data_IF_693855860787
#
_entry.id   IF_693855860787
#
_cell.length_a   1.000
_cell.length_b   1.000
_cell.length_c   1.000
_cell.angle_alpha   90.00
_cell.angle_beta   90.00
_cell.angle_gamma   90.00
#
_symmetry.space_group_name_H-M   'P 1'
#
loop_
_entity.id
_entity.type
_entity.pdbx_description
1 polymer ?
#
# COMPACT_ATOMS: atom_id res chain seq x y z
N UNK A 1 18.04 -4.20 -0.48
CA UNK A 1 18.50 -4.04 -1.78
C UNK A 1 17.96 -4.20 -3.02
N UNK A 2 16.82 -3.71 -3.60
CA UNK A 2 16.61 -3.77 -4.97
C UNK A 2 17.24 -3.11 -5.72
N UNK A 3 18.11 -3.59 -7.02
CA UNK A 3 18.44 -2.90 -8.65
C UNK A 3 17.31 -1.95 -8.95
N UNK A 4 18.01 -0.77 -9.13
CA UNK A 4 17.29 0.19 -9.59
C UNK A 4 17.61 0.59 -10.91
N UNK A 5 17.17 0.69 -11.85
CA UNK A 5 15.66 1.15 -12.03
C UNK A 5 15.13 -0.20 -12.17
N UNK A 6 13.52 -0.01 -10.66
CA UNK A 6 13.36 -1.09 -11.01
C UNK A 6 11.38 -0.49 -10.91
N UNK A 7 10.61 -1.46 -11.50
CA UNK A 7 9.39 -0.80 -11.81
C UNK A 7 8.36 -2.35 -11.24
N UNK A 8 7.42 -2.48 -10.56
CA UNK A 8 6.57 -3.12 -9.92
C UNK A 8 4.88 -2.84 -9.94
N UNK A 9 4.31 -3.76 -10.30
CA UNK A 9 2.61 -3.54 -10.17
C UNK A 9 2.12 -4.37 -9.20
N UNK A 10 1.26 -4.16 -8.91
CA UNK A 10 0.09 -4.99 -8.20
C UNK A 10 -1.26 -4.45 -7.73
N UNK A 11 -1.90 -5.03 -7.87
CA UNK A 11 -3.60 -5.18 -8.13
C UNK A 11 -3.94 -4.88 -6.96
N UNK A 12 -5.14 -4.19 -6.58
CA UNK A 12 -5.33 -3.80 -5.55
C UNK A 12 -6.42 -3.76 -5.31
N UNK A 13 -7.93 -3.82 -4.36
CA UNK A 13 -9.56 -3.80 -4.98
C UNK A 13 -10.00 -3.00 -3.24
N UNK A 14 -11.33 -2.69 -4.35
CA UNK A 14 -12.03 -2.14 -2.79
C UNK A 14 -11.96 -3.09 -1.83
N UNK A 15 -12.63 -2.02 -0.02
CA UNK A 15 -12.71 -2.71 1.32
C UNK A 15 -13.99 -2.46 1.44
N UNK A 16 -15.00 -1.77 0.49
CA UNK A 16 -16.02 -1.49 1.14
C UNK A 16 -16.83 -2.04 -0.56
N UNK A 17 -18.64 -2.25 -0.24
CA UNK A 17 -19.17 -1.89 -1.08
C UNK A 17 -19.37 -0.60 -1.42
N UNK A 18 -19.94 -0.54 -2.95
CA UNK A 18 -20.07 1.14 -4.08
C UNK A 18 -18.70 2.02 -3.04
N UNK A 19 -18.12 1.69 -2.97
CA UNK A 19 -16.67 2.08 -2.12
C UNK A 19 -16.29 3.45 -3.98
N UNK A 20 -16.60 4.66 -3.63
CA UNK A 20 -16.08 5.08 -4.65
C UNK A 20 -14.80 6.12 -4.95
N UNK A 21 -14.25 5.80 -3.61
CA UNK A 21 -12.21 6.21 -3.38
C UNK A 21 -11.67 5.63 -2.89
N UNK A 22 -10.36 5.27 -3.36
CA UNK A 22 -9.41 4.60 -2.62
C UNK A 22 -8.06 5.90 -2.25
N UNK A 23 -8.01 5.56 -1.18
CA UNK A 23 -6.39 6.22 -0.85
C UNK A 23 -5.03 5.46 -0.55
N UNK A 24 -3.92 5.45 -1.81
CA UNK A 24 -3.17 4.93 -1.52
C UNK A 24 -1.86 5.74 -1.04
N UNK A 25 -1.38 5.16 0.34
CA UNK A 25 -0.28 5.45 0.94
C UNK A 25 1.03 5.02 0.62
N UNK A 26 1.73 5.74 0.01
CA UNK A 26 3.05 5.38 0.17
C UNK A 26 3.88 5.24 1.37
N UNK A 27 4.47 4.26 1.62
CA UNK A 27 5.63 4.13 3.15
C UNK A 27 6.99 3.57 2.54
N UNK A 28 7.78 4.47 3.11
CA UNK A 28 9.24 3.39 2.89
C UNK A 28 9.68 2.94 4.93
N UNK A 29 9.91 1.38 4.70
CA UNK A 29 10.41 0.86 5.60
C UNK A 29 10.32 -0.03 5.84
N UNK A 30 11.02 -0.98 7.00
CA UNK A 30 10.90 -2.46 6.76
C UNK A 30 9.81 -3.38 7.69
N UNK A 31 8.89 -2.25 8.32
CA UNK A 31 8.26 -2.96 9.42
C UNK A 31 6.98 -3.36 9.19
N UNK A 32 6.41 -4.35 9.13
CA UNK A 32 4.79 -4.43 9.16
C UNK A 32 3.81 -3.57 9.23
N UNK A 33 4.08 -3.33 10.44
CA UNK A 33 3.16 -1.95 10.82
C UNK A 33 3.49 -1.10 10.17
N UNK A 34 2.01 -0.47 9.17
CA UNK A 34 2.68 1.02 8.49
C UNK A 34 2.98 2.37 9.38
N UNK A 35 2.54 2.01 10.68
CA UNK A 35 2.87 3.19 12.11
C UNK A 35 4.29 3.03 11.80
N UNK A 36 4.59 2.28 11.73
CA UNK A 36 5.87 2.15 12.34
C UNK A 36 7.01 2.60 10.99
N UNK A 37 6.32 2.69 9.78
CA UNK A 37 7.16 3.25 8.39
C UNK A 37 6.86 4.69 8.42
N UNK A 38 8.32 5.03 7.78
CA UNK A 38 7.85 6.89 7.10
C UNK A 38 6.99 6.82 6.36
N UNK A 39 5.89 7.52 6.08
CA UNK A 39 5.25 8.23 5.12
C UNK A 39 6.07 8.89 4.27
N UNK A 40 5.52 8.56 2.88
CA UNK A 40 6.08 9.28 1.82
C UNK A 40 5.24 10.02 0.96
N UNK A 41 3.62 10.01 1.28
CA UNK A 41 3.26 10.55 0.52
C UNK A 41 1.54 9.63 0.21
N UNK A 42 0.56 10.50 -0.07
CA UNK A 42 -0.80 9.90 -0.15
C UNK A 42 -1.20 10.47 -1.21
N UNK A 43 -2.58 9.76 -1.79
CA UNK A 43 -3.38 10.35 -3.02
C UNK A 43 -4.35 8.99 -2.99
N UNK A 44 -5.32 10.13 -3.27
CA UNK A 44 -7.20 9.40 -3.94
C UNK A 44 -7.32 9.23 -5.25
N UNK A 45 -7.78 7.81 -5.23
CA UNK A 45 -7.92 7.67 -6.30
C UNK A 45 -9.64 8.00 -6.35
N UNK A 46 -10.10 8.92 -7.11
CA UNK A 46 -11.71 9.00 -7.19
C UNK A 46 -12.71 8.66 -8.39
N UNK A 47 -13.88 8.09 -8.25
CA UNK A 47 -14.59 8.10 -9.11
C UNK A 47 -14.15 6.61 -9.41
N UNK A 48 -14.41 5.50 -8.20
CA UNK A 48 -14.32 4.11 -8.94
C UNK A 48 -16.06 4.01 -8.99
N UNK A 49 -16.43 3.48 -10.00
CA UNK A 49 -17.58 2.24 -10.52
C UNK A 49 -18.24 1.77 -9.04
N UNK A 50 -19.26 2.59 -8.58
CA UNK A 50 -20.48 1.72 -7.55
C UNK A 50 -20.31 -0.12 -7.83
N UNK A 51 -19.62 -0.67 -7.16
CA UNK A 51 -19.18 -2.24 -7.50
C UNK A 51 -19.51 -2.57 -6.13
N UNK A 52 -19.82 -4.20 -5.73
CA UNK A 52 -19.14 -5.14 -5.12
C UNK A 52 -18.01 -4.83 -3.88
N UNK A 53 -17.35 -5.03 -3.04
CA UNK A 53 -16.15 -5.25 -2.59
C UNK A 53 -15.41 -5.95 -3.26
N UNK A 54 -14.03 -5.93 -3.58
CA UNK A 54 -13.50 -6.56 -3.98
C UNK A 54 -13.57 -7.33 -5.49
N UNK A 55 -14.63 -6.15 -6.19
CA UNK A 55 -14.94 -6.35 -7.45
C UNK A 55 -14.11 -5.39 -8.14
N UNK A 56 -13.79 -4.40 -8.05
CA UNK A 56 -12.67 -3.21 -8.71
C UNK A 56 -11.55 -3.65 -8.53
N UNK A 57 -10.49 -3.40 -10.09
CA UNK A 57 -9.03 -3.24 -10.04
C UNK A 57 -8.62 -2.50 -9.92
N UNK A 58 -7.46 -1.83 -9.25
CA UNK A 58 -7.07 -0.65 -9.28
C UNK A 58 -5.51 -1.27 -8.58
N UNK A 59 -4.65 -1.63 -10.53
CA UNK A 59 -3.62 -1.87 -10.65
C UNK A 59 -2.12 -0.25 -9.97
N UNK A 60 -1.32 -0.70 -9.22
CA UNK A 60 -0.93 0.55 -8.39
C UNK A 60 0.77 0.30 -8.80
N UNK A 61 1.02 1.07 -9.69
CA UNK A 61 2.59 0.72 -10.13
C UNK A 61 3.29 1.86 -9.52
N UNK A 62 4.18 1.22 -8.93
CA UNK A 62 5.82 1.71 -8.25
C UNK A 62 6.83 1.61 -9.40
N UNK A 63 7.79 2.73 -9.83
CA UNK A 63 8.13 3.08 -10.77
C UNK A 63 9.17 3.84 -10.20
N UNK A 64 10.48 3.35 -9.49
CA UNK A 64 11.70 3.95 -9.18
C UNK A 64 12.96 4.05 -10.56
N UNK A 65 13.01 5.59 -10.77
CA UNK A 65 14.07 5.35 -11.40
C UNK A 65 15.44 5.63 -11.11
N UNK A 66 16.66 5.63 -11.92
CA UNK A 66 17.77 5.71 -11.35
C UNK A 66 18.44 7.46 -10.91
N UNK A 67 17.45 8.34 -10.56
CA UNK A 67 17.83 9.44 -9.72
C UNK A 67 17.44 8.99 -8.32
N UNK A 68 16.63 7.93 -8.43
CA UNK A 68 16.01 7.83 -6.84
C UNK A 68 14.34 8.24 -6.40
N UNK A 69 13.57 9.13 -7.84
CA UNK A 69 12.39 9.56 -7.70
C UNK A 69 11.30 8.22 -7.91
N UNK A 70 10.42 8.54 -6.94
CA UNK A 70 9.81 6.96 -7.25
C UNK A 70 8.51 7.90 -7.41
N UNK A 71 7.96 7.19 -8.87
CA UNK A 71 6.64 7.85 -9.15
C UNK A 71 5.59 6.79 -8.89
N UNK A 72 4.67 6.60 -8.03
CA UNK A 72 3.57 6.02 -8.02
C UNK A 72 2.08 6.54 -8.95
N UNK A 73 2.00 5.44 -9.48
CA UNK A 73 0.76 5.56 -10.36
C UNK A 73 -0.39 4.54 -9.94
N UNK A 74 -1.34 4.82 -9.48
CA UNK A 74 -2.79 3.75 -9.51
C UNK A 74 -3.92 3.97 -10.52
N UNK A 75 -4.19 3.19 -11.17
CA UNK A 75 -4.70 3.19 -12.29
C UNK A 75 -6.23 1.85 -12.10
N UNK A 76 -7.04 2.68 -11.73
CA UNK A 76 -8.79 1.43 -12.07
C UNK A 76 -8.94 0.86 -13.24
N UNK A 77 -8.84 -0.64 -13.85
CA UNK A 77 -9.06 -1.05 -14.71
C UNK A 77 -10.36 -0.99 -15.43
N UNK A 78 -11.07 -0.69 -14.39
CA UNK A 78 -12.22 -1.14 -14.83
C UNK A 78 -13.00 0.56 -15.67
N UNK A 79 -12.53 1.35 -14.84
CA UNK A 79 -13.01 3.24 -15.49
C UNK A 79 -12.00 3.89 -16.19
N UNK A 80 -10.61 3.21 -16.35
CA UNK A 80 -9.21 3.96 -16.90
C UNK A 80 -8.80 5.28 -16.42
N UNK A 81 -9.46 5.45 -15.00
CA UNK A 81 -8.85 6.42 -14.19
C UNK A 81 -7.48 6.42 -13.99
N UNK A 82 -6.31 7.23 -13.80
CA UNK A 82 -5.24 7.10 -13.56
C UNK A 82 -5.20 8.46 -12.59
N UNK A 83 -4.82 7.74 -11.27
CA UNK A 83 -4.25 9.17 -10.82
C UNK A 83 -2.27 8.95 -10.34
N UNK A 84 -1.63 9.50 -10.46
CA UNK A 84 0.05 9.13 -10.06
C UNK A 84 0.14 10.53 -9.33
N UNK A 85 1.51 10.20 -8.71
CA UNK A 85 2.46 11.06 -8.02
C UNK A 85 3.96 10.95 -8.20
N UNK A 86 4.52 11.99 -8.20
CA UNK A 86 5.96 11.62 -7.98
C UNK A 86 6.79 11.95 -6.36
N UNK A 87 7.40 10.96 -6.04
CA UNK A 87 7.35 11.30 -4.68
C UNK A 87 9.05 11.25 -4.76
N UNK A 88 9.72 12.64 -4.57
CA UNK A 88 11.68 13.21 -4.39
C UNK A 88 11.97 12.32 -3.51
N UNK A 89 13.05 11.61 -3.53
CA UNK A 89 13.53 10.94 -2.66
C UNK A 89 14.53 12.05 -1.40
N UNK A 90 14.32 13.29 -2.31
CA UNK A 90 14.73 14.40 -1.54
C UNK A 90 14.57 14.30 0.85
N UNK A 91 13.83 14.01 0.87
CA UNK A 91 13.00 13.61 2.00
C UNK A 91 13.09 12.31 2.36
N UNK A 92 14.40 11.34 2.10
CA UNK A 92 14.50 10.05 2.18
C UNK A 92 14.79 10.05 3.91
N UNK A 93 15.09 8.87 4.83
CA UNK A 93 15.56 8.54 5.50
C UNK A 93 16.98 8.65 5.00
N UNK A 94 17.80 9.29 6.43
CA UNK A 94 19.39 9.12 6.20
C UNK A 94 20.10 7.98 6.78
N UNK A 95 20.84 7.76 6.29
CA UNK A 95 21.35 6.12 6.34
C UNK A 95 21.71 5.80 8.21
N UNK A 96 21.62 6.79 9.14
CA UNK A 96 21.65 6.48 10.47
C UNK A 96 20.16 5.78 10.69
N UNK A 97 19.58 6.42 9.62
CA UNK A 97 17.71 6.69 10.20
C UNK A 97 17.37 5.30 9.59
N UNK A 98 17.94 4.94 8.40
CA UNK A 98 17.73 3.59 7.71
C UNK A 98 18.39 2.81 8.52
N UNK A 99 19.55 2.44 9.59
CA UNK A 99 19.88 1.50 10.24
C UNK A 99 19.40 1.43 11.58
N UNK A 100 18.80 2.41 12.07
CA UNK A 100 17.89 2.57 13.56
C UNK A 100 16.45 1.81 13.02
N UNK A 101 15.97 2.08 11.79
CA UNK A 101 14.79 1.46 11.10
C UNK A 101 14.85 -0.34 11.03
N UNK A 102 15.73 -0.32 10.53
CA UNK A 102 16.87 -2.00 10.68
C UNK A 102 16.41 -2.54 11.62
N UNK A 103 17.22 -1.74 12.39
CA UNK A 103 17.55 -2.83 14.04
C UNK A 103 16.18 -2.83 14.76
N UNK A 104 15.45 -1.32 14.84
CA UNK A 104 14.16 -1.67 15.02
C UNK A 104 13.13 -2.66 14.35
N UNK A 105 13.47 -2.78 13.46
CA UNK A 105 12.69 -3.82 12.41
C UNK A 105 13.06 -5.23 12.88
N UNK A 106 14.04 -5.58 13.16
CA UNK A 106 14.43 -7.01 13.64
C UNK A 106 13.84 -6.91 14.94
N UNK A 107 14.22 -6.00 16.10
CA UNK A 107 13.98 -5.91 17.20
C UNK A 107 12.28 -6.71 17.13
N UNK A 108 11.78 -5.72 16.56
CA UNK A 108 10.11 -5.99 16.30
C UNK A 108 9.97 -7.52 15.56
N UNK A 109 10.26 -7.96 15.14
CA UNK A 109 9.95 -9.27 13.95
C UNK A 109 9.05 -9.88 14.62
N UNK A 110 8.99 -10.36 15.77
CA UNK A 110 8.29 -11.30 16.57
C UNK A 110 6.96 -10.69 16.80
N UNK A 111 6.93 -9.41 17.41
CA UNK A 111 5.92 -8.42 17.74
C UNK A 111 4.94 -8.20 16.16
N UNK A 112 5.26 -8.20 15.34
CA UNK A 112 5.16 -7.76 13.68
C UNK A 112 4.62 -8.78 13.36
N UNK A 113 5.10 -9.95 13.37
CA UNK A 113 4.86 -11.29 12.68
C UNK A 113 3.35 -11.39 13.54
N UNK A 114 3.04 -11.69 14.73
CA UNK A 114 2.05 -11.67 15.54
C UNK A 114 0.75 -11.08 15.05
N UNK A 115 1.03 -10.01 14.91
CA UNK A 115 -0.15 -8.57 14.75
C UNK A 115 0.01 -8.92 12.85
N UNK A 116 0.79 -9.25 12.17
CA UNK A 116 0.76 -10.05 11.06
C UNK A 116 -0.98 -10.61 10.99
N UNK A 117 -0.72 -11.82 11.46
CA UNK A 117 -0.92 -13.06 11.70
C UNK A 117 -2.85 -12.42 12.57
N UNK A 118 -2.62 -11.65 13.36
CA UNK A 118 -3.80 -11.33 14.11
C UNK A 118 -4.69 -10.47 13.26
N UNK A 119 -3.79 -9.52 12.28
CA UNK A 119 -4.71 -8.72 11.32
C UNK A 119 -5.18 -9.87 10.16
N UNK A 120 -4.47 -10.60 9.89
CA UNK A 120 -4.65 -11.34 8.81
C UNK A 120 -6.38 -11.91 8.93
N UNK A 121 -6.43 -13.05 9.82
CA UNK A 121 -7.01 -13.45 10.48
C UNK A 121 -8.36 -12.27 11.03
N UNK A 122 -8.48 -11.68 11.33
CA UNK A 122 -9.34 -10.52 11.46
C UNK A 122 -10.38 -9.73 10.12
N UNK A 123 -9.67 -9.78 8.61
CA UNK A 123 -9.57 -9.26 7.68
C UNK A 123 -10.60 -10.51 7.04
N UNK A 124 -9.79 -11.96 7.69
CA UNK A 124 -10.56 -12.85 6.93
C UNK A 124 -11.94 -13.05 7.54
N UNK A 125 -12.12 -12.66 9.13
CA UNK A 125 -13.65 -13.13 9.74
C UNK A 125 -14.22 -11.55 9.44
N UNK A 126 -13.95 -10.02 9.18
CA UNK A 126 -14.60 -9.62 8.71
C UNK A 126 -14.90 -9.85 7.44
N UNK A 127 -14.16 -10.14 5.94
CA UNK A 127 -14.57 -10.50 5.05
C UNK A 127 -16.30 -11.63 5.00
N UNK A 128 -15.70 -12.81 5.66
CA UNK A 128 -16.33 -13.76 6.20
C UNK A 128 -18.06 -13.40 7.00
N UNK A 129 -18.11 -12.45 7.99
CA UNK A 129 -19.02 -12.28 8.33
C UNK A 129 -20.02 -11.03 7.10
N UNK A 130 -19.08 -10.25 6.43
CA UNK A 130 -19.99 -9.67 5.67
C UNK A 130 -20.90 -10.18 4.59
N UNK A 131 -19.80 -11.51 3.86
CA UNK A 131 -20.43 -12.63 3.03
C UNK A 131 -21.67 -12.97 4.02
N UNK A 132 -21.13 -13.72 4.95
CA UNK A 132 -22.74 -14.34 5.64
C UNK A 132 -24.16 -13.32 5.79
N UNK A 133 -23.34 -11.70 6.02
CA UNK A 133 -25.05 -10.70 6.02
C UNK A 133 -25.41 -10.21 5.03
N UNK A 134 -24.71 -10.72 3.64
CA UNK A 134 -25.21 -10.65 2.61
C UNK A 134 -25.95 -11.27 2.40
N UNK A 135 -26.18 -12.61 2.67
CA UNK A 135 -26.90 -13.85 2.19
C UNK A 135 -28.42 -14.06 2.74
#
# INVERSE_FOLDING_TARGET
NTTIPTKKSQTFSTAEDNQSAVTVHVLQGERKQSSGNKSLGQFNLEGIRPAARGVPQIEVTFDLDADGILHVSAKDKDTGKEQKITIKASSGLSDEEVEKMVADAEANKESDKKFEELIQARNQADGMVHATRKQ
#
